data_IF_998197223361
#
_entry.id   IF_998197223361
#
_cell.length_a   1.000
_cell.length_b   1.000
_cell.length_c   1.000
_cell.angle_alpha   90.00
_cell.angle_beta   90.00
_cell.angle_gamma   90.00
#
_symmetry.space_group_name_H-M   'P 1'
#
loop_
_entity.id
_entity.type
_entity.pdbx_description
1 polymer ?
#
# COMPACT_ATOMS: atom_id res chain seq x y z
N UNK A 1 -41.16 -19.97 -16.96
CA UNK A 1 -39.26 -20.14 -16.50
C UNK A 1 -38.15 -19.10 -16.98
N UNK A 2 -38.34 -18.67 -18.05
CA UNK A 2 -37.19 -17.53 -18.01
C UNK A 2 -37.30 -16.70 -17.08
N UNK A 3 -38.13 -15.86 -16.74
CA UNK A 3 -38.14 -15.11 -15.66
C UNK A 3 -37.77 -14.94 -13.87
N UNK A 4 -37.49 -16.78 -13.44
CA UNK A 4 -36.51 -16.85 -12.54
C UNK A 4 -34.90 -16.53 -13.26
N UNK A 5 -34.65 -17.28 -14.04
CA UNK A 5 -33.13 -17.05 -14.26
C UNK A 5 -32.54 -15.74 -14.78
N UNK A 6 -33.86 -14.98 -15.49
CA UNK A 6 -33.37 -13.24 -15.37
C UNK A 6 -33.36 -12.40 -14.31
N UNK A 7 -34.39 -12.96 -13.52
CA UNK A 7 -33.94 -12.29 -11.87
C UNK A 7 -32.70 -12.67 -11.48
N UNK A 8 -32.64 -14.02 -11.38
CA UNK A 8 -31.12 -14.09 -10.77
C UNK A 8 -30.18 -13.77 -11.63
N UNK A 9 -29.72 -13.49 -13.00
CA UNK A 9 -28.70 -12.89 -13.28
C UNK A 9 -28.75 -11.83 -13.01
N UNK A 10 -29.91 -10.74 -12.77
CA UNK A 10 -30.00 -9.36 -12.47
C UNK A 10 -29.22 -9.27 -11.08
N UNK A 11 -29.83 -9.99 -10.29
CA UNK A 11 -29.35 -9.85 -8.76
C UNK A 11 -27.62 -10.17 -8.71
N UNK A 12 -27.58 -11.06 -9.50
CA UNK A 12 -25.94 -11.51 -9.02
C UNK A 12 -24.92 -9.82 -10.19
N UNK A 13 -25.06 -9.50 -11.04
CA UNK A 13 -24.61 -8.44 -11.60
C UNK A 13 -24.95 -6.98 -10.67
N UNK A 14 -25.81 -7.32 -9.73
CA UNK A 14 -25.87 -6.09 -8.21
C UNK A 14 -24.50 -5.87 -7.38
N UNK A 15 -23.89 -7.60 -7.00
CA UNK A 15 -23.02 -8.12 -5.94
C UNK A 15 -21.82 -7.63 -6.76
N UNK A 16 -21.28 -7.60 -7.54
CA UNK A 16 -19.74 -7.86 -8.06
C UNK A 16 -19.30 -6.41 -7.83
N UNK A 17 -18.57 -5.94 -6.55
CA UNK A 17 -17.89 -4.95 -6.02
C UNK A 17 -17.34 -4.45 -7.28
N UNK A 18 -17.98 -3.49 -7.80
CA UNK A 18 -17.14 -2.71 -9.24
C UNK A 18 -15.57 -2.44 -8.59
N UNK A 19 -14.49 -3.18 -9.13
CA UNK A 19 -12.65 -3.24 -8.65
C UNK A 19 -12.68 -1.42 -9.44
N UNK A 20 -12.78 -0.85 -8.83
CA UNK A 20 -12.80 1.07 -9.48
C UNK A 20 -11.00 0.52 -8.88
N UNK A 21 -9.99 0.66 -10.01
CA UNK A 21 -8.81 0.70 -9.51
C UNK A 21 -8.24 2.28 -8.89
N UNK A 22 -7.43 2.32 -8.34
CA UNK A 22 -6.74 3.55 -8.15
C UNK A 22 -6.23 4.35 -8.87
N UNK A 23 -6.83 5.93 -9.11
CA UNK A 23 -6.39 7.07 -10.15
C UNK A 23 -4.96 7.29 -10.19
N UNK A 24 -4.35 7.73 -11.52
CA UNK A 24 -3.23 8.34 -11.00
C UNK A 24 -3.00 9.50 -10.19
N UNK A 25 -4.23 10.30 -10.03
CA UNK A 25 -4.34 11.46 -9.23
C UNK A 25 -4.67 11.04 -7.66
N UNK A 26 -5.31 9.93 -7.37
CA UNK A 26 -5.55 9.33 -6.09
C UNK A 26 -3.80 8.69 -5.43
N UNK A 27 -3.29 7.70 -6.40
CA UNK A 27 -1.84 7.50 -6.01
C UNK A 27 -0.69 8.68 -5.75
N UNK A 28 -1.20 9.77 -6.56
CA UNK A 28 -0.16 11.25 -6.23
C UNK A 28 -0.97 11.80 -5.08
N UNK A 29 -2.04 11.87 -4.62
CA UNK A 29 -2.32 11.90 -3.40
C UNK A 29 -1.96 11.37 -2.37
N UNK A 30 -1.76 9.88 -1.66
CA UNK A 30 -1.48 9.25 -1.57
C UNK A 30 0.18 8.65 -1.11
N UNK A 31 0.99 9.49 -2.14
CA UNK A 31 2.20 9.59 -1.97
C UNK A 31 2.45 10.82 -1.09
N UNK A 32 2.16 11.41 -1.76
CA UNK A 32 1.94 13.10 -1.06
C UNK A 32 1.62 12.94 0.77
N UNK A 33 0.33 12.48 0.98
CA UNK A 33 0.31 11.89 2.06
C UNK A 33 0.80 11.24 3.05
N UNK A 34 1.69 9.98 2.62
CA UNK A 34 2.61 9.16 3.31
C UNK A 34 4.30 9.78 3.35
N UNK A 35 4.12 10.75 2.28
CA UNK A 35 5.57 11.64 2.53
C UNK A 35 5.48 12.49 3.55
N UNK A 36 4.55 13.45 3.48
CA UNK A 36 4.39 14.17 4.55
C UNK A 36 4.26 13.78 6.16
N UNK A 37 3.22 12.59 6.33
CA UNK A 37 3.08 12.08 7.52
C UNK A 37 4.01 10.97 8.07
N UNK A 38 5.01 10.43 6.95
CA UNK A 38 5.47 9.12 7.59
C UNK A 38 7.18 9.44 7.23
N UNK A 39 7.25 10.75 7.40
CA UNK A 39 9.02 11.46 6.78
C UNK A 39 9.51 10.73 8.26
N UNK A 40 9.12 11.05 8.68
CA UNK A 40 10.12 10.42 9.97
C UNK A 40 11.07 8.97 10.00
N UNK A 41 9.78 7.47 9.70
CA UNK A 41 9.87 6.07 9.89
C UNK A 41 11.03 6.23 8.74
N UNK A 42 11.17 6.91 7.38
CA UNK A 42 12.20 6.74 6.51
C UNK A 42 13.68 7.24 6.96
N UNK A 43 13.32 7.81 8.66
CA UNK A 43 14.70 7.82 9.06
C UNK A 43 15.16 6.58 10.24
N UNK A 44 14.05 5.93 10.19
CA UNK A 44 14.32 4.91 11.59
C UNK A 44 13.56 5.24 12.62
N UNK A 45 12.81 5.99 12.71
CA UNK A 45 12.10 6.37 14.04
C UNK A 45 10.04 6.30 14.11
N UNK A 46 9.62 5.86 15.06
CA UNK A 46 8.30 5.56 15.53
C UNK A 46 7.18 6.28 14.51
N UNK A 47 6.45 5.48 14.19
CA UNK A 47 5.41 6.42 13.22
C UNK A 47 4.44 6.68 14.08
N UNK A 48 4.30 8.03 13.39
CA UNK A 48 3.17 8.49 14.63
C UNK A 48 1.50 7.87 13.81
N UNK A 49 0.54 8.36 14.45
CA UNK A 49 -0.40 7.68 14.67
C UNK A 49 -1.31 8.09 13.28
N UNK A 50 -1.51 9.34 12.52
CA UNK A 50 -1.77 9.38 11.20
C UNK A 50 -0.95 9.09 10.42
N UNK A 51 0.69 8.79 10.42
CA UNK A 51 1.43 7.81 9.48
C UNK A 51 0.64 6.21 9.38
N UNK A 52 0.48 5.87 10.50
CA UNK A 52 0.04 4.46 10.96
C UNK A 52 -1.20 4.13 9.95
N UNK A 53 -1.87 5.28 9.91
CA UNK A 53 -3.41 5.25 9.23
C UNK A 53 -3.34 5.05 7.74
N UNK A 54 -2.00 5.95 7.23
CA UNK A 54 -1.82 6.09 5.88
C UNK A 54 -0.77 4.84 5.15
N UNK A 55 -0.20 4.40 6.18
CA UNK A 55 0.65 3.15 6.14
C UNK A 55 -0.42 1.88 5.90
N UNK A 56 -1.89 1.75 6.61
CA UNK A 56 -2.52 0.59 6.56
C UNK A 56 -3.67 1.38 5.59
N UNK A 57 -3.66 2.01 4.81
CA UNK A 57 -4.74 2.33 3.74
C UNK A 57 -4.39 2.66 2.38
N UNK A 58 -2.93 2.18 2.35
CA UNK A 58 -1.72 2.73 1.05
C UNK A 58 -1.69 1.50 0.40
N UNK A 59 -2.03 1.81 -1.29
CA UNK A 59 -2.22 0.89 -2.27
C UNK A 59 -0.36 0.78 -2.85
N UNK A 60 -0.54 -0.73 -2.40
CA UNK A 60 0.94 -1.24 -3.26
C UNK A 60 1.27 -1.07 -4.59
N UNK A 61 0.13 -0.63 -5.24
CA UNK A 61 0.06 -0.03 -6.37
C UNK A 61 0.87 0.82 -6.53
N UNK A 62 0.30 2.02 -5.87
CA UNK A 62 0.76 3.68 -5.82
C UNK A 62 1.93 3.68 -4.93
N UNK A 63 2.65 3.06 -3.99
CA UNK A 63 3.74 2.85 -2.93
C UNK A 63 5.16 2.82 -3.88
N UNK A 64 4.47 1.64 -4.68
CA UNK A 64 6.30 0.49 -5.25
C UNK A 64 6.69 1.39 -6.23
N UNK A 65 6.10 2.42 -7.05
CA UNK A 65 6.63 3.08 -8.35
C UNK A 65 7.79 3.97 -7.52
N UNK A 66 7.39 4.43 -6.98
CA UNK A 66 8.09 5.45 -6.14
C UNK A 66 9.51 5.24 -5.00
N UNK A 67 9.20 3.70 -4.66
CA UNK A 67 10.38 3.36 -4.15
C UNK A 67 11.58 3.34 -5.11
N UNK A 68 12.25 4.30 -6.02
CA UNK A 68 13.45 4.11 -6.85
C UNK A 68 14.74 3.60 -6.49
N UNK A 69 15.66 4.27 -6.99
CA UNK A 69 17.48 3.76 -6.47
C UNK A 69 17.62 5.09 -5.06
N UNK A 70 16.82 6.03 -5.29
CA UNK A 70 17.84 6.78 -4.54
C UNK A 70 16.43 6.71 -2.97
N UNK A 71 15.13 6.34 -3.29
CA UNK A 71 14.47 6.06 -1.64
C UNK A 71 14.94 4.41 -1.24
N UNK A 72 15.31 3.70 -2.29
CA UNK A 72 16.01 2.58 -1.95
C UNK A 72 17.40 2.66 -0.89
N UNK A 73 17.76 3.06 -1.29
CA UNK A 73 19.57 4.07 -0.85
C UNK A 73 19.14 4.06 0.66
N UNK A 74 18.45 4.77 0.84
CA UNK A 74 17.85 5.81 2.18
C UNK A 74 17.60 4.43 3.07
N UNK A 75 16.42 3.67 2.75
CA UNK A 75 16.03 2.39 3.40
C UNK A 75 16.92 1.32 3.75
N UNK A 76 17.97 1.04 2.49
CA UNK A 76 18.80 -0.19 3.03
C UNK A 76 19.89 0.96 4.14
N UNK A 77 20.41 2.01 3.97
CA UNK A 77 21.38 2.47 5.34
C UNK A 77 20.60 2.50 6.48
N UNK A 78 18.81 2.49 6.77
CA UNK A 78 18.47 2.48 7.74
C UNK A 78 18.15 0.62 8.46
N UNK A 79 18.06 -0.14 7.38
CA UNK A 79 18.11 -1.72 7.08
C UNK A 79 16.48 -2.01 6.62
N UNK A 80 16.40 -2.49 5.89
CA UNK A 80 15.12 -3.41 5.06
C UNK A 80 14.33 -3.78 6.23
N UNK A 81 14.99 -4.50 6.98
CA UNK A 81 14.01 -5.47 7.89
C UNK A 81 13.66 -4.43 9.22
N UNK A 82 13.94 -3.60 9.68
CA UNK A 82 13.87 -2.10 10.57
C UNK A 82 12.50 -1.24 9.81
N UNK A 83 12.33 -0.92 8.43
CA UNK A 83 11.88 -0.26 8.16
C UNK A 83 10.61 -1.42 8.37
N UNK A 84 10.35 -2.69 7.65
CA UNK A 84 9.15 -3.84 7.63
C UNK A 84 8.95 -3.78 9.13
N UNK A 85 9.39 -3.77 10.14
CA UNK A 85 9.16 -3.91 11.78
C UNK A 85 8.44 -2.83 11.69
N UNK A 86 8.54 -1.23 11.29
CA UNK A 86 7.80 -0.19 11.70
C UNK A 86 6.64 -0.47 10.90
N UNK A 87 6.30 -0.67 9.98
CA UNK A 87 5.39 -0.85 9.01
C UNK A 87 4.35 -2.03 9.81
N UNK A 88 4.74 -3.00 9.98
CA UNK A 88 4.19 -3.96 10.31
C UNK A 88 3.82 -3.88 11.78
N UNK A 89 4.26 -3.01 12.92
CA UNK A 89 4.04 -2.09 14.00
C UNK A 89 2.69 -1.07 13.72
N UNK A 90 2.46 -1.03 12.71
CA UNK A 90 1.25 -0.14 12.48
C UNK A 90 0.12 -1.11 12.24
N UNK A 91 -0.02 -2.67 11.74
CA UNK A 91 -0.80 -3.16 11.42
C UNK A 91 -1.25 -3.93 10.60
N UNK A 92 0.30 -2.83 8.86
CA UNK A 92 -0.05 -3.47 7.79
C UNK A 92 1.23 -5.09 7.80
N UNK A 93 0.34 -5.80 7.19
CA UNK A 93 1.08 -6.78 6.45
C UNK A 93 1.99 -6.79 5.27
N UNK A 94 3.49 -6.99 5.36
CA UNK A 94 4.15 -7.30 4.72
C UNK A 94 4.78 -7.97 3.91
N UNK A 95 4.18 -8.87 2.84
CA UNK A 95 4.31 -9.88 1.59
C UNK A 95 6.00 -9.78 1.84
N UNK A 96 6.88 -11.26 2.14
CA UNK A 96 7.79 -11.58 2.36
C UNK A 96 8.79 -12.10 0.78
N UNK A 97 10.15 -11.75 0.75
CA UNK A 97 10.92 -12.14 -0.70
C UNK A 97 9.89 -10.91 -2.14
N UNK A 98 9.26 -9.91 -1.40
CA UNK A 98 8.50 -9.10 -2.38
C UNK A 98 9.17 -8.28 -3.03
N UNK A 99 9.32 -7.82 -4.26
CA UNK A 99 9.72 -7.14 -4.89
C UNK A 99 8.77 -5.77 -4.94
N UNK A 100 9.32 -4.44 -4.47
CA UNK A 100 8.51 -3.27 -4.68
C UNK A 100 9.61 -2.14 -5.11
N UNK A 101 8.96 -1.85 -6.32
CA UNK A 101 10.41 -0.74 -6.72
C UNK A 101 11.36 -1.11 -6.79
N UNK A 102 12.46 -0.56 -6.49
CA UNK A 102 14.23 -0.77 -6.16
C UNK A 102 14.50 -1.99 -4.73
N UNK A 103 13.39 -2.11 -3.83
CA UNK A 103 13.55 -2.57 -2.45
C UNK A 103 13.00 -4.28 -2.71
N UNK A 104 13.36 -5.19 -2.32
CA UNK A 104 12.69 -6.45 -1.76
C UNK A 104 12.90 -6.51 -0.36
N UNK A 105 11.56 -7.10 0.06
CA UNK A 105 11.23 -7.31 1.17
C UNK A 105 12.19 -8.55 1.87
N UNK A 106 12.78 -8.97 2.96
CA UNK A 106 13.52 -10.21 3.66
C UNK A 106 12.56 -11.82 2.98
N UNK A 107 13.39 -12.13 3.40
CA UNK A 107 12.72 -13.77 3.59
C UNK A 107 12.17 -13.78 4.69
#
# INVERSE_FOLDING_TARGET
MLGKWVGMLILVAMLVPMAHGVTPSECKTEKNNLVNNCRPVIFGRDPSPVCCQNVRDAHIECVCPYLGPKAASVIRGIGVPRVVKLIEGCGRSVPRNYKCGSITTPP
#
